data_IF_671697571265
#
_entry.id   IF_671697571265
#
_cell.length_a   1.000
_cell.length_b   1.000
_cell.length_c   1.000
_cell.angle_alpha   90.00
_cell.angle_beta   90.00
_cell.angle_gamma   90.00
#
_symmetry.space_group_name_H-M   'P 1'
#
loop_
_entity.id
_entity.type
_entity.pdbx_description
1 polymer ?
#
# COMPACT_ATOMS: atom_id res chain seq x y z
N UNK A 1 -9.74 32.55 -61.14
CA UNK A 1 -9.17 32.04 -60.16
C UNK A 1 -8.40 30.99 -60.47
N UNK A 2 -7.01 31.38 -60.80
CA UNK A 2 -6.32 30.50 -61.15
C UNK A 2 -5.93 29.06 -60.20
N UNK A 3 -6.09 27.75 -61.00
CA UNK A 3 -5.81 26.40 -59.80
C UNK A 3 -5.16 26.39 -58.86
N UNK A 4 -3.37 27.52 -59.36
CA UNK A 4 -2.63 27.49 -57.75
C UNK A 4 -3.12 28.05 -57.09
N UNK A 5 -4.21 29.10 -56.83
CA UNK A 5 -5.14 29.42 -56.09
C UNK A 5 -6.08 28.71 -54.85
N UNK A 6 -6.19 27.99 -55.50
CA UNK A 6 -6.77 26.41 -54.99
C UNK A 6 -6.20 26.00 -53.99
N UNK A 7 -5.40 25.50 -54.81
CA UNK A 7 -4.52 24.34 -54.01
C UNK A 7 -3.76 25.34 -53.05
N UNK A 8 -2.99 26.52 -52.73
CA UNK A 8 -2.65 27.23 -52.04
C UNK A 8 -3.55 27.25 -50.63
N UNK A 9 -4.73 27.70 -50.71
CA UNK A 9 -5.70 27.41 -49.92
C UNK A 9 -6.32 26.32 -49.33
N UNK A 10 -6.20 25.01 -50.08
CA UNK A 10 -6.23 23.93 -49.36
C UNK A 10 -5.09 23.36 -48.72
N UNK A 11 -3.77 23.48 -48.54
CA UNK A 11 -2.53 23.16 -47.91
C UNK A 11 -2.64 24.23 -46.89
N UNK A 12 -3.12 25.50 -47.16
CA UNK A 12 -3.29 26.04 -45.72
C UNK A 12 -4.50 25.74 -44.57
N UNK A 13 -5.72 25.11 -45.22
CA UNK A 13 -6.51 24.79 -44.73
C UNK A 13 -6.07 23.64 -43.75
N UNK A 14 -5.55 22.84 -44.37
CA UNK A 14 -4.86 21.49 -43.87
C UNK A 14 -3.72 21.50 -42.76
N UNK A 15 -3.19 22.21 -43.15
CA UNK A 15 -1.69 22.91 -41.97
C UNK A 15 -2.42 24.00 -40.69
N UNK A 16 -3.53 24.07 -40.73
CA UNK A 16 -4.75 24.79 -39.95
C UNK A 16 -5.41 23.95 -39.02
N UNK A 17 -5.42 22.50 -39.87
CA UNK A 17 -6.36 21.82 -38.97
C UNK A 17 -5.85 20.62 -37.89
N UNK A 18 -4.31 20.77 -38.65
CA UNK A 18 -3.26 19.96 -37.80
C UNK A 18 -2.84 20.87 -36.40
N UNK A 19 -3.06 22.23 -36.60
CA UNK A 19 -2.87 22.85 -35.39
C UNK A 19 -3.49 22.85 -34.65
N UNK A 20 -5.26 23.05 -34.74
CA UNK A 20 -6.05 22.36 -33.87
C UNK A 20 -6.12 21.22 -33.45
N UNK A 21 -5.76 20.15 -34.17
CA UNK A 21 -5.58 18.86 -33.11
C UNK A 21 -4.56 18.91 -32.24
N UNK A 22 -3.74 19.61 -32.27
CA UNK A 22 -2.34 19.98 -31.22
C UNK A 22 -2.64 20.53 -30.07
N UNK A 23 -3.59 21.32 -29.84
CA UNK A 23 -4.38 22.15 -28.86
C UNK A 23 -5.54 21.53 -27.52
N UNK A 24 -5.94 20.30 -28.81
CA UNK A 24 -6.89 19.80 -27.81
C UNK A 24 -6.50 18.36 -26.97
N UNK A 25 -4.99 18.70 -26.34
CA UNK A 25 -4.71 17.41 -25.61
C UNK A 25 -4.40 18.53 -24.41
N UNK A 26 -6.36 18.18 -23.97
CA UNK A 26 -5.87 18.74 -22.75
C UNK A 26 -5.30 17.64 -21.57
N UNK A 27 -3.92 18.56 -21.42
CA UNK A 27 -3.42 17.59 -20.29
C UNK A 27 -4.38 18.05 -18.93
N UNK A 28 -5.03 17.19 -18.69
CA UNK A 28 -5.79 17.00 -17.57
C UNK A 28 -4.51 15.96 -17.08
N UNK A 29 -3.58 16.78 -16.64
CA UNK A 29 -3.23 16.23 -15.27
C UNK A 29 -4.01 16.25 -13.89
N UNK A 30 -4.52 15.36 -14.23
CA UNK A 30 -5.29 14.70 -13.07
C UNK A 30 -4.50 14.11 -12.33
N UNK A 31 -3.88 15.06 -11.42
CA UNK A 31 -3.16 15.49 -10.19
C UNK A 31 -3.96 14.38 -9.37
N UNK A 32 -4.64 13.57 -9.44
CA UNK A 32 -5.24 12.35 -8.65
C UNK A 32 -4.19 12.23 -7.57
N UNK A 33 -3.92 13.01 -6.75
CA UNK A 33 -3.21 13.06 -5.51
C UNK A 33 -3.70 11.88 -4.90
N UNK A 34 -3.46 10.54 -5.45
CA UNK A 34 -3.66 9.15 -4.93
C UNK A 34 -3.60 9.71 -3.38
N UNK A 35 -4.71 10.14 -2.46
CA UNK A 35 -4.48 9.89 -1.09
C UNK A 35 -4.50 8.59 -0.64
N UNK A 36 -3.25 8.21 -0.41
CA UNK A 36 -2.37 7.16 0.72
C UNK A 36 -3.19 7.01 1.27
N UNK A 37 -4.01 6.20 2.04
CA UNK A 37 -5.08 5.94 2.75
C UNK A 37 -3.82 4.98 3.82
N UNK A 38 -3.56 5.60 5.38
CA UNK A 38 -2.68 5.17 6.17
C UNK A 38 -3.58 4.73 7.14
N UNK A 39 -3.36 3.42 7.43
CA UNK A 39 -4.72 2.93 8.63
C UNK A 39 -3.90 2.58 9.54
N UNK A 40 -3.51 2.76 10.96
CA UNK A 40 -2.78 2.59 11.79
C UNK A 40 -3.59 1.24 12.46
N UNK A 41 -2.57 0.61 13.00
CA UNK A 41 -2.90 -0.95 13.58
C UNK A 41 -2.18 -0.83 14.79
N UNK A 42 -3.26 -0.94 15.70
CA UNK A 42 -2.78 -0.90 17.39
C UNK A 42 -2.85 -2.44 17.99
N UNK A 43 -1.51 -2.31 18.28
CA UNK A 43 -0.74 -3.54 18.35
C UNK A 43 -0.80 -4.38 20.11
N UNK A 44 -1.25 -4.70 20.56
CA UNK A 44 -1.25 -5.42 22.00
C UNK A 44 -0.55 -6.61 22.10
N UNK A 45 0.00 -6.88 23.71
CA UNK A 45 0.42 -7.92 23.43
C UNK A 45 -0.86 -9.05 23.73
N UNK A 46 -0.82 -10.57 23.72
CA UNK A 46 -1.53 -11.37 24.02
C UNK A 46 -1.62 -11.64 25.16
N UNK A 47 -2.74 -12.29 25.49
CA UNK A 47 -3.34 -12.25 27.18
C UNK A 47 -2.67 -13.21 28.50
N UNK A 48 -1.22 -13.78 27.61
CA UNK A 48 -0.60 -15.27 28.23
C UNK A 48 0.84 -14.41 29.02
N UNK A 49 0.95 -12.99 29.40
CA UNK A 49 1.94 -13.04 29.67
C UNK A 49 2.13 -11.46 31.13
N UNK A 50 2.28 -12.03 32.35
CA UNK A 50 1.65 -11.36 33.54
C UNK A 50 3.29 -10.94 33.99
N UNK A 51 4.37 -11.54 33.22
CA UNK A 51 5.53 -11.49 34.02
C UNK A 51 6.82 -10.56 32.91
N UNK A 52 6.88 -9.26 34.19
CA UNK A 52 7.92 -8.37 33.54
C UNK A 52 8.62 -8.83 32.36
N UNK A 53 8.82 -8.81 31.14
CA UNK A 53 9.23 -8.58 30.05
C UNK A 53 9.12 -7.07 29.72
N UNK A 54 10.67 -6.55 29.19
CA UNK A 54 10.08 -5.16 28.33
C UNK A 54 9.55 -5.91 27.19
N UNK A 55 7.89 -4.81 27.16
CA UNK A 55 7.86 -4.95 25.78
C UNK A 55 8.13 -4.90 24.82
N UNK A 56 8.18 -6.05 23.88
CA UNK A 56 8.59 -4.80 22.66
C UNK A 56 7.78 -4.32 21.68
N UNK A 57 8.19 -3.44 21.16
CA UNK A 57 7.70 -1.99 20.71
C UNK A 57 7.63 -2.58 19.46
N UNK A 58 6.05 -2.67 18.95
CA UNK A 58 6.00 -2.81 17.43
C UNK A 58 4.86 -2.38 17.05
N UNK A 59 5.23 -1.28 16.10
CA UNK A 59 4.39 -0.57 15.80
C UNK A 59 3.90 -1.06 14.32
N UNK A 60 2.50 -0.79 13.69
CA UNK A 60 2.05 -1.04 12.12
C UNK A 60 1.31 -0.75 11.82
N UNK A 61 1.47 -0.13 10.54
CA UNK A 61 0.13 0.28 9.61
C UNK A 61 0.08 -0.32 8.16
N UNK A 62 -1.46 0.32 7.78
CA UNK A 62 -1.40 -0.66 6.74
C UNK A 62 -1.49 0.76 5.71
N UNK A 63 -1.31 0.23 4.44
CA UNK A 63 -0.77 1.42 3.30
C UNK A 63 -0.81 0.88 2.08
N UNK A 64 -2.26 1.01 1.24
CA UNK A 64 -1.67 0.72 -0.30
C UNK A 64 -1.30 -0.66 -0.66
N UNK A 65 -2.10 -1.63 0.00
CA UNK A 65 -2.09 -3.26 0.04
C UNK A 65 -0.76 -4.06 0.79
N UNK A 66 -0.09 -2.95 1.24
CA UNK A 66 0.68 -3.56 2.37
C UNK A 66 0.64 -2.96 4.10
N UNK A 67 0.84 -4.21 4.85
CA UNK A 67 1.61 -4.21 5.98
C UNK A 67 2.65 -3.56 6.25
N UNK A 68 3.07 -2.66 6.63
CA UNK A 68 3.97 -1.71 7.03
C UNK A 68 4.44 -2.07 8.72
N UNK A 69 5.52 -2.38 9.20
CA UNK A 69 5.98 -3.34 10.18
C UNK A 69 7.24 -2.13 10.97
N UNK A 70 7.09 -1.97 12.10
CA UNK A 70 9.02 -1.84 12.89
C UNK A 70 8.51 -2.50 14.13
N UNK A 71 9.62 -2.29 13.76
CA UNK A 71 10.32 -3.42 15.58
C UNK A 71 11.22 -2.67 16.42
N UNK A 72 11.18 -2.30 17.18
CA UNK A 72 12.08 -1.56 18.31
C UNK A 72 12.30 -2.87 18.99
N UNK A 73 13.60 -2.38 19.55
CA UNK A 73 14.28 -3.67 20.70
C UNK A 73 13.65 -5.12 21.09
N UNK A 74 13.66 -5.35 19.79
CA UNK A 74 13.18 -6.85 19.01
C UNK A 74 14.20 -7.44 18.98
N UNK A 75 14.56 -8.62 18.64
CA UNK A 75 15.62 -9.34 18.62
C UNK A 75 15.10 -10.92 18.07
N UNK A 76 15.64 -11.24 17.11
CA UNK A 76 15.64 -12.74 17.09
C UNK A 76 14.54 -12.93 15.60
N UNK A 77 14.06 -14.05 15.19
CA UNK A 77 12.97 -14.52 14.26
C UNK A 77 11.90 -13.77 14.75
N UNK A 78 10.83 -13.63 13.82
CA UNK A 78 9.25 -12.84 14.00
C UNK A 78 8.54 -13.37 12.77
N UNK A 79 7.92 -14.32 13.27
CA UNK A 79 6.60 -15.06 12.22
C UNK A 79 5.69 -13.76 12.26
N UNK A 80 5.07 -13.40 10.70
CA UNK A 80 3.58 -12.27 11.09
C UNK A 80 3.28 -13.15 9.72
N UNK A 81 1.71 -13.07 10.64
CA UNK A 81 0.87 -13.67 9.80
C UNK A 81 -0.54 -12.53 9.40
N UNK A 82 -0.98 -11.83 8.60
CA UNK A 82 -2.22 -11.33 8.38
C UNK A 82 -2.99 -11.97 8.21
N UNK A 83 -4.43 -12.09 8.70
CA UNK A 83 -5.70 -12.37 8.54
C UNK A 83 -6.64 -12.02 8.18
N UNK A 84 -7.02 -12.31 6.99
CA UNK A 84 -8.99 -11.46 6.67
C UNK A 84 -9.70 -12.34 6.89
N UNK A 85 -10.61 -11.56 8.19
CA UNK A 85 -11.55 -12.34 8.94
C UNK A 85 -12.47 -12.63 7.99
N UNK A 86 -13.14 -12.16 7.23
CA UNK A 86 -14.50 -11.97 6.14
C UNK A 86 -14.30 -12.86 5.35
N UNK A 87 -12.92 -13.72 4.96
CA UNK A 87 -12.84 -14.63 3.53
C UNK A 87 -11.88 -15.50 4.01
N UNK A 88 -11.32 -15.42 5.00
CA UNK A 88 -10.07 -16.44 5.78
C UNK A 88 -8.87 -16.75 5.17
N UNK A 89 -8.51 -15.53 4.25
CA UNK A 89 -7.23 -15.56 3.66
C UNK A 89 -6.28 -14.94 4.33
N UNK A 90 -5.28 -15.81 4.58
CA UNK A 90 -3.69 -15.45 5.15
C UNK A 90 -2.85 -15.08 4.58
N UNK A 91 -1.59 -14.25 4.72
CA UNK A 91 -0.32 -13.91 4.36
C UNK A 91 0.70 -14.30 5.19
N UNK A 92 1.27 -15.29 5.21
CA UNK A 92 2.49 -15.22 6.04
C UNK A 92 4.17 -15.17 5.81
N UNK A 93 4.79 -14.36 6.87
CA UNK A 93 6.25 -14.13 6.18
C UNK A 93 6.71 -14.57 7.89
N UNK A 94 7.98 -14.67 7.24
CA UNK A 94 9.32 -14.88 8.17
C UNK A 94 10.22 -14.10 8.21
N UNK A 95 10.72 -13.13 9.44
CA UNK A 95 11.56 -12.12 9.46
C UNK A 95 12.83 -12.16 10.42
N UNK A 96 13.99 -11.49 10.30
CA UNK A 96 14.22 -11.10 11.35
C UNK A 96 14.51 -10.20 11.64
N UNK A 97 14.17 -10.03 13.08
CA UNK A 97 13.32 -8.34 13.94
C UNK A 97 14.83 -7.54 13.84
N UNK A 98 15.59 -7.89 13.60
CA UNK A 98 17.17 -6.88 13.75
C UNK A 98 16.91 -5.62 12.03
N UNK A 99 16.00 -6.07 11.25
CA UNK A 99 15.87 -5.70 10.33
C UNK A 99 14.43 -4.37 10.52
N UNK A 100 14.69 -3.13 11.34
CA UNK A 100 13.82 -2.66 12.33
C UNK A 100 12.54 -2.17 11.40
N UNK A 101 12.43 -2.63 9.91
CA UNK A 101 11.42 -1.84 9.35
C UNK A 101 10.70 -3.17 8.19
N UNK A 102 10.09 -3.90 7.82
CA UNK A 102 9.94 -4.84 7.31
C UNK A 102 8.50 -4.63 6.29
N UNK A 103 8.14 -5.01 4.95
CA UNK A 103 6.53 -5.30 4.66
C UNK A 103 6.07 -6.19 4.37
N UNK A 104 4.88 -6.52 4.61
CA UNK A 104 4.20 -7.78 3.92
C UNK A 104 2.97 -7.09 2.98
N UNK A 105 3.23 -8.11 2.23
CA UNK A 105 2.27 -7.66 0.61
C UNK A 105 1.03 -8.71 0.67
N UNK A 106 -0.05 -7.85 1.18
CA UNK A 106 -1.40 -8.51 1.80
C UNK A 106 -2.51 -8.41 0.43
N UNK A 107 -2.06 -8.27 -0.81
CA UNK A 107 -3.11 -8.14 -1.71
C UNK A 107 -3.62 -8.68 -2.19
N UNK A 108 -2.79 -10.34 -2.29
CA UNK A 108 -3.74 -11.13 -2.76
C UNK A 108 -4.95 -11.58 -1.44
N UNK A 109 -5.08 -11.41 -0.38
CA UNK A 109 -5.91 -11.81 0.08
C UNK A 109 -6.57 -9.83 0.91
N UNK A 110 -6.69 -9.25 -0.17
CA UNK A 110 -7.04 -7.59 0.42
C UNK A 110 -8.47 -7.54 -0.26
N UNK A 111 -9.45 -7.48 0.63
CA UNK A 111 -10.59 -7.44 0.48
C UNK A 111 -11.55 -6.48 1.51
N UNK A 112 -12.69 -5.95 1.40
CA UNK A 112 -13.13 -4.77 2.61
C UNK A 112 -13.59 -5.63 3.46
N UNK A 113 -13.49 -5.55 5.03
CA UNK A 113 -13.90 -5.97 6.17
C UNK A 113 -12.45 -6.01 7.35
N UNK A 114 -12.28 -6.91 8.13
CA UNK A 114 -11.59 -7.16 9.20
C UNK A 114 -10.07 -7.66 9.03
N UNK A 115 -9.23 -7.19 9.29
CA UNK A 115 -7.71 -8.02 9.38
C UNK A 115 -7.40 -7.91 10.91
N UNK A 116 -6.65 -8.96 11.10
CA UNK A 116 -5.62 -9.63 12.21
C UNK A 116 -4.58 -9.50 11.63
N UNK A 117 -3.48 -8.90 12.66
CA UNK A 117 -1.70 -9.17 12.20
C UNK A 117 -1.34 -9.86 13.46
N UNK A 118 -1.04 -11.25 13.40
CA UNK A 118 -0.66 -11.61 14.56
C UNK A 118 1.10 -11.83 14.48
N UNK A 119 1.79 -11.42 15.38
CA UNK A 119 3.49 -11.66 15.47
C UNK A 119 3.30 -12.53 16.73
N UNK A 120 4.43 -14.09 16.15
CA UNK A 120 5.29 -14.96 16.96
C UNK A 120 6.48 -14.55 17.00
N UNK A 121 6.80 -14.31 18.15
CA UNK A 121 8.15 -13.79 18.48
C UNK A 121 9.14 -15.31 18.84
N UNK A 122 10.49 -15.23 19.08
CA UNK A 122 11.31 -16.57 18.61
C UNK A 122 11.37 -16.74 20.56
N UNK A 123 10.75 -16.24 21.25
CA UNK A 123 10.63 -16.14 22.95
C UNK A 123 9.51 -16.78 22.87
N UNK A 124 8.51 -17.02 22.07
CA UNK A 124 7.71 -17.75 22.57
C UNK A 124 6.03 -16.32 22.63
N UNK A 125 6.43 -15.28 22.88
CA UNK A 125 5.28 -14.29 22.97
C UNK A 125 4.32 -13.98 21.95
N UNK A 126 4.00 -13.39 21.77
CA UNK A 126 2.81 -13.17 20.70
C UNK A 126 1.89 -11.80 20.59
N UNK A 127 2.05 -10.84 20.17
CA UNK A 127 1.28 -9.93 19.66
C UNK A 127 0.41 -9.79 18.65
N UNK A 128 -0.71 -8.83 18.84
CA UNK A 128 -1.82 -8.88 18.26
C UNK A 128 -2.87 -7.35 17.72
N UNK A 129 -2.13 -7.47 15.87
CA UNK A 129 -2.55 -5.95 15.49
C UNK A 129 -4.26 -6.28 14.97
N UNK A 130 -5.16 -4.90 15.08
CA UNK A 130 -6.24 -5.14 14.03
C UNK A 130 -6.59 -3.91 13.27
N UNK A 131 -7.16 -4.37 12.57
CA UNK A 131 -7.22 -3.06 11.25
C UNK A 131 -8.18 -3.66 10.60
N UNK A 132 -9.07 -2.61 10.30
CA UNK A 132 -10.43 -2.18 9.22
C UNK A 132 -10.51 -1.34 8.00
N UNK A 133 -10.78 -2.48 6.55
CA UNK A 133 -10.55 -1.59 5.48
C UNK A 133 -12.20 -1.65 4.56
#
# INVERSE_FOLDING_TARGET
MNNFSKHLVFTLLLLFSSFLYCAAVDTNDDNKKETTTIVPIVVTKGPQDFHRSLTPEIEAYYSNGHVNVFFYGVSGGVTVTVYNTSNGGQVQNFFDASNMNVVIDIRSILTSGEYIVEFELDNFDTCIGEFSL
#
